data_IF_252065458892
#
_entry.id   IF_252065458892
#
_cell.length_a   1.000
_cell.length_b   1.000
_cell.length_c   1.000
_cell.angle_alpha   90.00
_cell.angle_beta   90.00
_cell.angle_gamma   90.00
#
_symmetry.space_group_name_H-M   'P 1'
#
loop_
_entity.id
_entity.type
_entity.pdbx_description
1 polymer ?
#
# COMPACT_ATOMS: atom_id res chain seq x y z
N UNK A 1 14.10 -5.50 -3.87
CA UNK A 1 13.11 -4.56 -3.54
C UNK A 1 13.65 -2.76 -3.32
N UNK A 2 12.60 -1.96 -3.39
CA UNK A 2 13.02 -0.41 -3.18
C UNK A 2 14.13 -0.43 -1.66
N UNK A 3 14.90 0.39 -1.60
CA UNK A 3 15.44 0.91 -0.28
C UNK A 3 14.43 2.12 0.68
N UNK A 4 14.14 2.93 -0.47
CA UNK A 4 13.46 4.21 -0.25
C UNK A 4 12.64 4.32 -1.12
N UNK A 5 11.44 4.93 -0.72
CA UNK A 5 10.17 5.12 -2.09
C UNK A 5 9.53 6.46 -0.84
N UNK A 6 9.02 7.55 -1.83
CA UNK A 6 8.39 8.48 -1.82
C UNK A 6 6.74 8.33 -1.60
N UNK A 7 6.43 7.29 -2.22
CA UNK A 7 4.88 6.91 -2.08
C UNK A 7 4.32 5.54 -2.63
N UNK A 8 5.20 5.29 -3.67
CA UNK A 8 4.81 4.10 -4.64
C UNK A 8 3.63 4.46 -5.15
N UNK A 9 3.40 5.10 -6.97
CA UNK A 9 2.30 4.33 -7.52
C UNK A 9 2.03 2.46 -8.08
N UNK A 10 2.94 2.33 -8.23
CA UNK A 10 3.36 0.60 -7.94
C UNK A 10 2.58 -0.18 -7.10
N UNK A 11 2.73 0.05 -6.21
CA UNK A 11 2.39 -0.07 -4.74
C UNK A 11 0.91 -0.14 -5.19
N UNK A 12 0.28 0.94 -5.19
CA UNK A 12 -1.70 1.28 -5.35
C UNK A 12 -1.55 0.53 -6.47
N UNK A 13 -0.90 0.27 -7.71
CA UNK A 13 -1.81 -0.35 -8.51
C UNK A 13 -1.75 -1.81 -8.67
N UNK A 14 -0.91 -2.63 -7.82
CA UNK A 14 -0.66 -3.55 -7.63
C UNK A 14 -1.47 -4.03 -6.57
N UNK A 15 -1.90 -3.28 -5.45
CA UNK A 15 -3.05 -3.53 -4.41
C UNK A 15 -4.55 -3.27 -5.21
N UNK A 16 -4.68 -2.51 -6.35
CA UNK A 16 -5.92 -2.13 -7.20
C UNK A 16 -6.30 -3.21 -7.79
N UNK A 17 -5.63 -4.27 -8.02
CA UNK A 17 -5.36 -5.87 -8.49
C UNK A 17 -5.83 -6.71 -7.67
N UNK A 18 -5.93 -6.59 -6.22
CA UNK A 18 -6.37 -7.22 -5.15
C UNK A 18 -5.47 -8.47 -5.26
N UNK A 19 -4.32 -8.08 -5.65
CA UNK A 19 -3.13 -9.26 -5.51
C UNK A 19 -2.10 -9.07 -4.31
N UNK A 20 -1.78 -10.29 -3.62
CA UNK A 20 -0.63 -9.57 -2.44
C UNK A 20 0.33 -8.98 -2.81
N UNK A 21 1.14 -8.41 -1.88
CA UNK A 21 1.79 -7.59 -2.31
C UNK A 21 2.83 -7.39 -0.95
N UNK A 22 4.01 -8.01 -1.77
CA UNK A 22 5.40 -7.95 -0.79
C UNK A 22 6.30 -6.60 -0.53
N UNK A 23 6.43 -5.81 0.27
CA UNK A 23 6.97 -4.34 0.22
C UNK A 23 7.82 -4.25 0.82
N UNK A 24 8.99 -2.79 0.96
CA UNK A 24 9.87 -2.79 2.04
C UNK A 24 8.93 -2.23 2.86
N UNK A 25 9.71 -2.14 4.23
CA UNK A 25 9.16 -0.52 5.07
C UNK A 25 9.67 0.71 4.38
N UNK A 26 10.76 0.52 3.33
CA UNK A 26 11.52 2.04 3.19
C UNK A 26 10.50 3.13 2.58
N UNK A 27 11.31 4.18 3.36
CA UNK A 27 10.06 5.85 3.45
C UNK A 27 8.99 5.53 3.50
N UNK A 28 8.07 6.17 2.67
CA UNK A 28 6.56 6.00 2.81
C UNK A 28 5.20 4.95 2.54
N UNK A 29 6.21 3.64 2.44
CA UNK A 29 5.73 2.49 2.08
C UNK A 29 4.67 2.12 2.80
N UNK A 30 5.05 2.34 4.33
CA UNK A 30 4.22 1.69 5.19
C UNK A 30 2.89 2.72 5.62
N UNK A 31 3.04 4.15 5.08
CA UNK A 31 1.89 4.93 4.84
C UNK A 31 0.86 4.33 3.79
N UNK A 32 1.87 4.03 2.47
CA UNK A 32 0.51 4.16 1.54
C UNK A 32 -0.10 2.48 1.55
N UNK A 33 0.88 1.32 1.83
CA UNK A 33 0.38 0.06 1.66
C UNK A 33 -0.40 -0.45 3.36
N UNK A 34 -0.32 0.28 4.27
CA UNK A 34 -0.49 0.07 5.55
C UNK A 34 0.32 -0.79 6.27
N UNK A 35 0.17 -1.86 7.83
CA UNK A 35 0.50 -2.27 8.43
C UNK A 35 0.77 -4.24 7.90
N UNK A 36 2.18 -4.66 8.12
CA UNK A 36 2.36 -5.84 7.96
C UNK A 36 0.98 -6.59 8.37
N UNK A 37 0.78 -7.72 7.41
CA UNK A 37 -0.29 -8.56 7.13
C UNK A 37 -1.98 -8.01 6.74
N UNK A 38 -2.08 -6.41 7.26
CA UNK A 38 -3.10 -5.95 7.07
C UNK A 38 -3.54 -5.80 5.62
N UNK A 39 -2.71 -5.50 4.78
CA UNK A 39 -3.21 -4.95 3.52
C UNK A 39 -2.22 -4.83 2.54
N UNK A 40 -0.96 -5.43 2.90
CA UNK A 40 0.52 -6.17 2.13
C UNK A 40 0.90 -6.57 3.21
N UNK A 41 2.21 -7.04 2.61
CA UNK A 41 3.47 -7.71 3.36
C UNK A 41 4.56 -7.15 3.50
N UNK A 42 5.03 -6.72 4.83
CA UNK A 42 5.94 -5.95 4.89
C UNK A 42 7.60 -7.00 5.26
N UNK A 43 8.45 -5.42 4.41
CA UNK A 43 10.09 -6.58 5.03
C UNK A 43 11.18 -5.80 5.32
N UNK A 44 12.29 -5.70 5.75
CA UNK A 44 12.99 -4.66 5.69
C UNK A 44 13.92 -4.02 4.80
N UNK A 45 14.01 -3.03 4.55
CA UNK A 45 14.76 -2.95 3.05
C UNK A 45 16.33 -3.64 2.84
N UNK A 46 16.74 -4.05 2.04
CA UNK A 46 17.67 -4.49 1.96
C UNK A 46 17.97 -5.89 2.48
N UNK A 47 17.43 -6.40 2.97
CA UNK A 47 17.36 -8.33 3.70
C UNK A 47 16.59 -8.80 2.56
N UNK A 48 17.51 -9.44 2.27
CA UNK A 48 17.11 -10.44 0.92
C UNK A 48 16.67 -11.67 1.66
N UNK A 49 17.22 -12.25 3.09
CA UNK A 49 16.13 -13.65 3.42
C UNK A 49 14.83 -13.69 3.86
N UNK A 50 14.40 -12.52 4.81
CA UNK A 50 13.39 -11.82 4.95
C UNK A 50 12.69 -11.99 3.54
N UNK A 51 12.89 -10.89 2.66
CA UNK A 51 12.28 -10.88 1.40
C UNK A 51 11.55 -12.33 1.37
N UNK A 52 13.02 -13.30 0.77
CA UNK A 52 12.64 -14.57 -0.06
C UNK A 52 11.32 -15.33 1.07
N UNK A 53 11.88 -15.50 2.30
CA UNK A 53 10.70 -16.14 3.65
C UNK A 53 9.55 -15.22 3.14
N UNK A 54 9.38 -14.55 3.30
CA UNK A 54 7.85 -13.83 3.20
C UNK A 54 7.34 -14.27 1.69
N UNK A 55 8.06 -14.25 0.61
CA UNK A 55 7.79 -14.39 -0.28
C UNK A 55 7.34 -15.86 -0.29
N UNK A 56 8.06 -17.26 -0.01
CA UNK A 56 8.00 -18.13 -0.19
C UNK A 56 6.26 -18.43 1.05
N UNK A 57 6.61 -17.54 1.95
CA UNK A 57 4.91 -17.67 2.55
C UNK A 57 3.85 -17.44 2.17
N UNK A 58 3.92 -16.04 1.44
CA UNK A 58 2.40 -15.54 0.79
C UNK A 58 2.21 -16.82 -0.47
N UNK A 59 2.79 -17.37 -1.16
CA UNK A 59 2.99 -18.63 -2.08
C UNK A 59 2.56 -19.74 -1.40
N UNK A 60 2.97 -20.49 -0.43
CA UNK A 60 2.52 -21.47 0.53
C UNK A 60 1.15 -21.16 1.25
N UNK A 61 0.34 -19.80 1.43
CA UNK A 61 -0.70 -19.40 2.24
C UNK A 61 -1.99 -18.54 1.37
N UNK A 62 -2.24 -19.10 0.43
CA UNK A 62 -3.22 -18.73 -0.84
C UNK A 62 -4.48 -18.30 -0.28
N UNK A 63 -4.49 -18.54 0.83
CA UNK A 63 -6.21 -18.02 1.59
C UNK A 63 -5.83 -16.89 2.25
N UNK A 64 -4.68 -16.84 3.41
CA UNK A 64 -3.67 -15.50 3.58
C UNK A 64 -3.63 -14.59 2.26
N UNK A 65 -2.90 -15.00 2.00
CA UNK A 65 -2.51 -13.75 0.31
C UNK A 65 -4.19 -13.19 0.00
N UNK A 66 -4.52 -14.17 -0.25
CA UNK A 66 -6.13 -13.87 -0.75
C UNK A 66 -6.82 -12.24 -0.26
N UNK A 67 -6.69 -12.67 1.14
CA UNK A 67 -7.49 -11.97 2.36
C UNK A 67 -6.46 -10.90 2.57
N UNK A 68 -5.29 -10.87 2.20
CA UNK A 68 -4.50 -9.47 2.54
C UNK A 68 -4.82 -8.60 0.92
N UNK A 69 -4.28 -9.67 0.21
CA UNK A 69 -4.86 -8.63 -1.42
C UNK A 69 -5.88 -8.25 -1.49
N UNK A 70 -6.72 -8.59 -1.24
CA UNK A 70 -8.71 -7.92 -0.99
C UNK A 70 -8.62 -6.90 -0.13
N UNK A 71 -7.94 -7.15 1.13
CA UNK A 71 -7.87 -5.76 2.25
C UNK A 71 -7.11 -4.67 1.60
N UNK A 72 -5.88 -5.26 0.47
CA UNK A 72 -5.30 -3.87 0.00
C UNK A 72 -5.73 -3.12 -1.23
N UNK A 73 -6.97 -3.81 -1.73
CA UNK A 73 -7.81 -3.23 -2.71
C UNK A 73 -8.94 -2.18 -1.84
N UNK A 74 -8.94 -2.55 -0.82
CA UNK A 74 -10.09 -1.97 0.11
C UNK A 74 -9.49 -0.46 0.44
N UNK A 75 -8.70 -0.84 0.75
CA UNK A 75 -7.69 0.28 0.85
C UNK A 75 -7.12 1.46 0.09
N UNK A 76 -7.41 0.66 -1.07
CA UNK A 76 -6.76 1.53 -2.34
C UNK A 76 -8.33 2.41 -2.55
N UNK A 77 -9.20 1.88 -2.63
CA UNK A 77 -10.50 2.24 -2.59
C UNK A 77 -10.84 3.34 -1.57
N UNK A 78 -10.63 3.50 -0.34
CA UNK A 78 -10.85 4.13 0.65
C UNK A 78 -10.19 5.28 0.70
N UNK A 79 -8.73 5.00 0.55
CA UNK A 79 -7.66 6.44 0.48
C UNK A 79 -7.31 6.80 -0.65
N UNK A 80 -7.10 5.92 -1.66
CA UNK A 80 -6.23 6.72 -2.83
C UNK A 80 -6.75 6.50 -4.10
N UNK A 81 -8.27 6.65 -4.23
CA UNK A 81 -9.46 6.55 -5.17
C UNK A 81 -8.98 7.83 -5.94
N UNK A 82 -8.91 8.10 -7.15
CA UNK A 82 -8.97 9.78 -7.52
C UNK A 82 -10.37 10.33 -7.39
N UNK A 83 -11.38 9.68 -7.03
CA UNK A 83 -12.97 10.18 -6.64
C UNK A 83 -12.19 10.66 -5.37
N UNK A 84 -11.76 10.26 -4.46
CA UNK A 84 -11.29 10.20 -2.72
C UNK A 84 -10.21 11.83 -3.07
N UNK A 85 -9.18 11.52 -4.27
CA UNK A 85 -8.21 12.38 -3.95
C UNK A 85 -8.42 14.01 -4.25
N UNK A 86 -9.36 14.20 -5.65
CA UNK A 86 -10.45 15.00 -5.97
C UNK A 86 -11.13 15.94 -4.76
N UNK A 87 -11.94 14.70 -3.86
CA UNK A 87 -12.40 15.59 -3.56
C UNK A 87 -11.60 16.33 -1.90
N UNK A 88 -10.67 15.63 -1.81
CA UNK A 88 -10.14 16.27 -0.30
C UNK A 88 -9.82 17.49 -1.14
N UNK A 89 -9.03 17.07 -2.25
CA UNK A 89 -8.30 18.63 -2.62
C UNK A 89 -8.97 19.62 -2.84
N UNK A 90 -10.21 19.60 -3.66
CA UNK A 90 -11.47 20.25 -3.50
C UNK A 90 -11.73 21.13 -2.33
N UNK A 91 -11.73 20.40 -1.20
CA UNK A 91 -11.62 20.91 -0.05
C UNK A 91 -11.12 21.41 0.81
N UNK A 92 -9.77 20.88 0.36
CA UNK A 92 -8.83 22.16 0.78
C UNK A 92 -8.58 23.41 0.05
N UNK A 93 -8.86 23.42 -0.98
CA UNK A 93 -9.09 24.31 -1.70
C UNK A 93 -10.02 25.59 -1.36
N UNK A 94 -11.37 24.92 -1.11
CA UNK A 94 -12.47 25.74 -0.26
C UNK A 94 -11.78 25.98 1.19
N UNK A 95 -11.34 25.49 1.92
CA UNK A 95 -10.93 25.97 3.44
C UNK A 95 -9.67 27.42 3.13
N UNK A 96 -9.13 27.11 2.27
CA UNK A 96 -7.88 28.01 2.19
C UNK A 96 -8.83 29.27 1.44
N UNK A 97 -9.48 29.21 0.46
CA UNK A 97 -10.33 30.35 0.06
C UNK A 97 -11.10 31.36 0.96
N UNK A 98 -11.63 30.23 1.87
CA UNK A 98 -12.75 30.81 2.68
C UNK A 98 -11.75 31.53 4.20
N UNK A 99 -10.60 31.40 4.08
CA UNK A 99 -9.69 32.26 5.14
C UNK A 99 -9.29 33.43 4.89
N UNK A 100 -9.36 33.88 3.40
CA UNK A 100 -9.03 35.52 3.01
C UNK A 100 -10.59 36.12 2.84
#
# INVERSE_FOLDING_TARGET
PSLYEGFSLPAIEAMSCAIPLVATTGGAIPEVVGRDGETAFAVPPGDSEALAARIAFVLDNPDAAAKVGRAGRQRVIDHWSWRHTAEKTVDEYRARLAQD
#
